data_IF_347564854552
#
_entry.id   IF_347564854552
#
_cell.length_a   1.000
_cell.length_b   1.000
_cell.length_c   1.000
_cell.angle_alpha   90.00
_cell.angle_beta   90.00
_cell.angle_gamma   90.00
#
_symmetry.space_group_name_H-M   'P 1'
#
loop_
_entity.id
_entity.type
_entity.pdbx_description
1 polymer ?
#
# COMPACT_ATOMS: atom_id res chain seq x y z
N UNK A 1 4.21 43.26 41.79
CA UNK A 1 3.36 42.56 41.16
C UNK A 1 3.55 41.02 40.67
N UNK A 2 1.77 40.38 40.82
CA UNK A 2 1.40 39.27 41.66
C UNK A 2 2.17 38.36 39.99
N UNK A 3 2.71 37.32 40.23
CA UNK A 3 2.75 36.44 39.03
C UNK A 3 2.14 34.63 39.67
N UNK A 4 2.00 34.08 38.21
CA UNK A 4 1.45 33.06 38.36
C UNK A 4 2.28 32.28 36.98
N UNK A 5 2.63 31.02 37.55
CA UNK A 5 3.28 29.68 37.02
C UNK A 5 2.59 29.76 35.54
N UNK A 6 3.40 29.10 34.58
CA UNK A 6 2.64 28.43 33.16
C UNK A 6 1.46 27.48 33.30
N UNK A 7 1.51 26.60 34.62
CA UNK A 7 0.29 26.00 34.91
C UNK A 7 -0.73 26.76 35.16
N UNK A 8 -0.99 27.51 35.87
CA UNK A 8 -2.05 28.72 36.30
C UNK A 8 -2.65 29.46 35.10
N UNK A 9 -1.28 29.65 34.72
CA UNK A 9 -1.86 30.14 33.21
C UNK A 9 -1.83 29.81 32.17
N UNK A 10 -2.14 28.26 32.04
CA UNK A 10 -2.95 27.39 31.23
C UNK A 10 -4.52 26.84 31.42
N UNK A 11 -4.37 26.91 32.47
CA UNK A 11 -5.99 26.39 33.42
C UNK A 11 -6.31 27.75 32.95
N UNK A 12 -6.03 28.73 33.63
CA UNK A 12 -6.66 30.52 33.24
C UNK A 12 -6.93 30.70 31.82
N UNK A 13 -6.21 29.72 31.09
CA UNK A 13 -6.70 30.30 29.37
C UNK A 13 -6.95 29.06 28.73
N UNK A 14 -7.18 28.09 29.49
CA UNK A 14 -7.71 27.00 28.63
C UNK A 14 -6.80 26.03 27.74
N UNK A 15 -5.46 26.24 27.85
CA UNK A 15 -4.68 26.42 26.76
C UNK A 15 -3.65 25.28 27.55
N UNK A 16 -2.58 23.85 26.46
CA UNK A 16 -1.83 23.75 26.96
C UNK A 16 -0.54 23.96 27.68
N UNK A 17 0.32 23.20 28.65
CA UNK A 17 1.26 24.08 29.60
C UNK A 17 2.29 24.60 28.27
N UNK A 18 2.81 23.59 27.49
CA UNK A 18 3.77 23.58 26.60
C UNK A 18 2.91 24.85 25.35
N UNK A 19 1.93 24.66 25.39
CA UNK A 19 1.45 26.48 24.55
C UNK A 19 1.65 27.64 24.92
N UNK A 20 1.40 27.52 26.17
CA UNK A 20 2.51 28.59 27.22
C UNK A 20 3.99 29.20 27.18
N UNK A 21 3.99 27.97 27.47
CA UNK A 21 5.73 27.83 27.49
C UNK A 21 6.27 28.46 26.30
N UNK A 22 5.85 28.29 25.00
CA UNK A 22 5.62 28.73 23.68
C UNK A 22 5.76 30.10 23.64
N UNK A 23 4.66 30.60 23.96
CA UNK A 23 3.84 32.17 24.06
C UNK A 23 5.20 33.13 25.07
N UNK A 24 5.65 32.48 25.73
CA UNK A 24 6.67 33.18 26.92
C UNK A 24 7.78 32.82 26.14
N UNK A 25 8.88 31.90 25.47
CA UNK A 25 9.63 31.87 24.77
C UNK A 25 9.62 32.96 23.73
N UNK A 26 8.10 33.34 22.79
CA UNK A 26 8.34 33.71 21.15
C UNK A 26 8.51 35.31 22.34
N UNK A 27 8.34 35.74 23.31
CA UNK A 27 7.91 37.14 23.76
C UNK A 27 6.51 37.66 23.63
N UNK A 28 5.83 37.02 23.69
CA UNK A 28 3.82 37.42 23.64
C UNK A 28 3.86 37.33 24.13
N UNK A 29 3.81 37.60 25.76
CA UNK A 29 3.35 37.57 27.06
C UNK A 29 4.13 38.69 27.57
N UNK A 30 3.62 40.21 27.57
CA UNK A 30 3.97 41.09 28.54
C UNK A 30 4.37 40.98 29.89
N UNK A 31 5.83 41.19 30.30
CA UNK A 31 5.79 41.12 31.57
C UNK A 31 6.30 39.49 31.81
N UNK A 32 6.27 38.67 31.25
CA UNK A 32 6.94 37.41 31.68
C UNK A 32 8.33 37.16 31.55
N UNK A 33 8.99 37.03 32.43
CA UNK A 33 10.26 37.17 33.06
C UNK A 33 10.39 35.80 33.31
N UNK A 34 11.76 35.03 32.89
CA UNK A 34 12.20 33.87 33.09
C UNK A 34 13.63 33.96 34.36
N UNK A 35 12.93 33.25 35.60
CA UNK A 35 14.11 33.37 36.64
C UNK A 35 14.51 32.09 36.79
N UNK A 36 15.38 31.69 36.12
CA UNK A 36 15.89 30.02 36.57
C UNK A 36 15.16 29.20 35.47
N UNK A 37 14.73 27.99 35.75
CA UNK A 37 13.73 27.35 34.66
C UNK A 37 12.40 27.73 35.28
N UNK A 38 11.78 28.90 35.12
CA UNK A 38 10.42 29.00 36.08
C UNK A 38 10.18 30.46 34.71
N UNK A 39 8.78 30.45 34.44
CA UNK A 39 8.53 31.61 34.16
C UNK A 39 7.18 32.28 34.96
N UNK A 40 7.63 33.38 35.14
CA UNK A 40 6.49 34.25 36.40
C UNK A 40 5.85 34.84 34.75
N UNK A 41 4.81 34.82 35.12
CA UNK A 41 4.01 35.51 34.25
C UNK A 41 2.89 36.70 35.06
N UNK A 42 2.95 37.40 34.67
CA UNK A 42 1.94 38.23 35.20
C UNK A 42 0.33 38.21 35.18
N UNK A 43 0.01 37.98 36.83
CA UNK A 43 -1.75 37.17 36.72
C UNK A 43 -2.49 38.02 36.08
N UNK A 44 -2.60 39.84 35.60
CA UNK A 44 -3.11 40.40 34.91
C UNK A 44 -2.78 40.42 33.47
N UNK A 45 -1.80 39.55 33.03
CA UNK A 45 -1.52 39.08 31.77
C UNK A 45 -3.00 38.45 30.75
N UNK A 46 -3.13 38.98 29.27
CA UNK A 46 -4.29 38.49 28.92
C UNK A 46 -3.65 37.34 27.85
N UNK A 47 -4.29 36.62 27.71
CA UNK A 47 -4.09 35.38 26.74
C UNK A 47 -3.44 36.23 25.26
N UNK A 48 -2.38 35.71 24.72
CA UNK A 48 -1.98 35.66 23.52
C UNK A 48 -3.06 35.38 22.41
N UNK A 49 -3.26 36.25 21.29
CA UNK A 49 -3.78 35.55 20.39
C UNK A 49 -3.23 34.77 19.92
N UNK A 50 -3.63 33.17 19.03
CA UNK A 50 -3.32 32.25 18.70
C UNK A 50 -3.29 32.47 17.19
N UNK A 51 -1.87 32.55 16.62
CA UNK A 51 -1.75 33.59 15.44
C UNK A 51 -1.78 32.32 14.29
N UNK A 52 -2.29 31.30 14.60
CA UNK A 52 -2.72 30.06 13.73
C UNK A 52 -4.00 30.07 13.23
N UNK A 53 -4.41 31.01 13.66
CA UNK A 53 -6.38 31.25 12.80
C UNK A 53 -6.47 32.61 12.81
N UNK A 54 -6.59 33.18 11.41
CA UNK A 54 -6.54 34.81 11.18
C UNK A 54 -7.70 35.24 11.37
N UNK A 55 -8.08 36.18 12.68
CA UNK A 55 -9.43 36.36 12.69
C UNK A 55 -9.77 37.41 11.34
N UNK A 56 -10.96 37.31 11.27
CA UNK A 56 -12.23 38.31 10.41
C UNK A 56 -12.44 39.09 11.59
N UNK A 57 -12.50 40.58 11.96
CA UNK A 57 -12.77 41.21 12.49
C UNK A 57 -14.76 41.52 11.98
N UNK A 58 -14.92 41.66 13.23
CA UNK A 58 -17.04 41.81 13.11
C UNK A 58 -17.36 43.18 12.53
N UNK A 59 -17.98 43.32 11.68
CA UNK A 59 -18.74 44.47 11.40
C UNK A 59 -20.44 44.67 12.35
N UNK A 60 -20.31 45.49 12.73
CA UNK A 60 -22.11 45.82 13.50
C UNK A 60 -23.38 44.79 12.45
N UNK A 61 -24.22 43.88 13.53
CA UNK A 61 -25.37 43.57 12.94
C UNK A 61 -26.39 44.50 13.04
N UNK A 62 -26.91 44.78 11.76
CA UNK A 62 -28.08 45.20 11.44
C UNK A 62 -28.54 44.30 10.31
N UNK A 63 -29.27 43.44 11.59
CA UNK A 63 -29.99 42.07 10.97
C UNK A 63 -29.61 41.26 9.62
N UNK A 64 -29.56 40.08 9.89
CA UNK A 64 -29.85 38.87 9.19
C UNK A 64 -29.79 37.80 9.78
N UNK A 65 -30.51 36.66 9.58
CA UNK A 65 -30.76 35.72 10.61
C UNK A 65 -29.68 34.77 9.34
N UNK A 66 -28.67 34.20 10.73
CA UNK A 66 -28.11 32.52 10.05
C UNK A 66 -28.20 31.73 11.47
N UNK A 67 -28.79 30.88 10.80
CA UNK A 67 -29.26 29.62 11.61
C UNK A 67 -27.74 28.61 11.18
N UNK A 68 -27.87 27.93 11.85
CA UNK A 68 -27.13 26.16 12.13
C UNK A 68 -26.87 25.65 10.80
N UNK A 69 -25.85 25.72 10.00
CA UNK A 69 -25.67 24.52 8.99
C UNK A 69 -24.13 24.85 8.53
N UNK A 70 -24.24 23.33 9.38
CA UNK A 70 -22.25 23.39 8.90
C UNK A 70 -21.82 22.12 7.93
N UNK A 71 -23.33 22.01 7.37
CA UNK A 71 -22.58 21.22 6.21
C UNK A 71 -23.28 21.86 4.98
N UNK A 72 -21.98 22.52 3.79
CA UNK A 72 -22.19 23.74 3.13
C UNK A 72 -21.23 23.86 2.52
N UNK A 73 -21.01 22.79 1.58
CA UNK A 73 -20.25 22.96 0.03
C UNK A 73 -21.05 24.00 -0.68
N UNK A 74 -20.78 25.68 -0.56
CA UNK A 74 -21.49 26.17 -1.12
C UNK A 74 -20.61 27.34 -1.60
N UNK A 75 -20.01 27.69 -2.61
CA UNK A 75 -19.18 28.84 -2.93
C UNK A 75 -20.88 29.20 -4.06
N UNK A 76 -21.06 30.39 -3.69
CA UNK A 76 -22.19 30.82 -4.13
C UNK A 76 -21.75 31.99 -5.43
N UNK A 77 -22.01 30.68 -6.70
CA UNK A 77 -22.11 31.72 -7.73
C UNK A 77 -23.34 31.77 -7.31
N UNK A 78 -23.59 33.08 -7.70
CA UNK A 78 -25.37 33.46 -8.48
C UNK A 78 -25.74 32.80 -9.56
N UNK A 79 -26.02 32.06 -9.34
CA UNK A 79 -27.16 31.25 -10.72
C UNK A 79 -28.58 30.68 -10.10
N UNK A 80 -29.61 31.59 -10.84
CA UNK A 80 -30.60 31.63 -10.37
C UNK A 80 -31.20 30.43 -10.30
N UNK A 81 -32.28 30.28 -8.73
CA UNK A 81 -33.03 29.16 -8.68
C UNK A 81 -32.80 27.61 -8.79
N UNK A 82 -31.26 27.60 -8.72
CA UNK A 82 -30.75 25.96 -9.21
C UNK A 82 -29.82 25.33 -8.48
N UNK A 83 -30.11 24.82 -7.11
CA UNK A 83 -29.31 24.08 -6.35
C UNK A 83 -27.92 23.76 -7.35
N UNK A 84 -26.31 23.98 -7.33
CA UNK A 84 -25.59 23.49 -8.13
C UNK A 84 -25.24 22.28 -8.46
N UNK A 85 -25.99 21.09 -7.56
CA UNK A 85 -25.57 20.05 -7.66
C UNK A 85 -26.64 19.16 -8.63
N UNK A 86 -27.80 20.25 -8.96
CA UNK A 86 -28.84 19.36 -9.74
C UNK A 86 -28.57 19.07 -10.69
N UNK A 87 -27.63 19.56 -11.74
CA UNK A 87 -26.93 19.10 -12.93
C UNK A 87 -25.97 17.68 -12.72
N UNK A 88 -25.62 17.58 -11.56
CA UNK A 88 -24.75 16.38 -11.07
C UNK A 88 -25.86 14.91 -11.06
N UNK A 89 -26.68 15.35 -10.69
CA UNK A 89 -27.33 14.07 -10.35
C UNK A 89 -28.24 13.83 -11.74
N UNK A 90 -28.58 14.62 -12.19
CA UNK A 90 -29.29 14.77 -13.74
C UNK A 90 -28.40 14.26 -15.29
N UNK A 91 -26.85 14.71 -15.09
CA UNK A 91 -25.69 14.40 -15.92
C UNK A 91 -25.12 13.53 -15.86
N UNK A 92 -25.31 12.09 -16.53
CA UNK A 92 -24.71 10.97 -16.61
C UNK A 92 -22.95 11.20 -17.18
N UNK A 93 -22.88 11.90 -18.00
CA UNK A 93 -21.43 12.20 -18.40
C UNK A 93 -20.97 13.03 -17.55
N UNK A 94 -21.11 13.94 -16.72
CA UNK A 94 -20.34 14.32 -15.58
C UNK A 94 -20.08 13.78 -14.33
N UNK A 95 -20.73 12.75 -14.11
CA UNK A 95 -20.53 11.42 -13.06
C UNK A 95 -19.45 10.43 -13.71
N UNK A 96 -19.48 10.14 -15.10
CA UNK A 96 -18.61 9.30 -15.71
C UNK A 96 -17.07 10.08 -15.53
N UNK A 97 -17.06 11.86 -16.06
CA UNK A 97 -16.01 11.95 -15.78
C UNK A 97 -15.21 12.20 -14.56
N UNK A 98 -16.20 12.58 -13.47
CA UNK A 98 -15.68 12.80 -11.98
C UNK A 98 -15.53 10.91 -11.85
N UNK A 99 -15.80 9.90 -12.33
CA UNK A 99 -15.31 8.88 -11.75
C UNK A 99 -14.11 8.25 -12.70
N UNK A 100 -13.84 8.64 -14.16
CA UNK A 100 -12.78 8.39 -14.65
C UNK A 100 -11.27 9.16 -14.05
N UNK A 101 -11.40 10.57 -13.72
CA UNK A 101 -10.98 11.50 -12.67
C UNK A 101 -10.38 11.22 -11.40
N UNK A 102 -11.24 10.40 -10.79
CA UNK A 102 -10.70 9.60 -9.42
C UNK A 102 -9.67 9.19 -8.74
N UNK A 103 -9.24 9.90 -8.44
CA UNK A 103 -7.31 9.80 -8.04
C UNK A 103 -6.92 8.23 -7.14
N UNK A 104 -7.66 7.91 -6.84
CA UNK A 104 -7.90 6.34 -6.80
C UNK A 104 -8.24 5.11 -7.85
N UNK A 105 -7.34 4.20 -7.65
CA UNK A 105 -7.63 2.90 -8.29
C UNK A 105 -9.42 2.76 -8.32
N UNK A 106 -10.18 2.35 -8.88
CA UNK A 106 -11.72 2.52 -8.70
C UNK A 106 -12.15 1.55 -9.74
N UNK A 107 -13.43 0.69 -9.03
CA UNK A 107 -14.20 -0.11 -9.87
C UNK A 107 -15.32 -0.64 -9.82
N UNK A 108 -16.51 -1.13 -10.43
CA UNK A 108 -17.68 -1.19 -10.04
C UNK A 108 -18.24 -2.40 -10.37
N UNK A 109 -18.50 -3.25 -9.87
CA UNK A 109 -18.97 -4.90 -10.13
C UNK A 109 -20.92 -4.81 -10.12
N UNK A 110 -21.61 -5.57 -10.91
CA UNK A 110 -22.82 -5.83 -11.13
C UNK A 110 -22.58 -6.82 -9.29
N UNK A 111 -23.71 -7.23 -8.91
CA UNK A 111 -23.98 -8.15 -7.88
C UNK A 111 -23.79 -9.51 -7.81
N UNK A 112 -23.58 -9.74 -9.47
CA UNK A 112 -23.20 -11.34 -9.89
C UNK A 112 -21.82 -11.38 -9.80
N UNK A 113 -21.19 -9.94 -9.62
CA UNK A 113 -19.54 -10.40 -8.99
C UNK A 113 -19.09 -9.64 -10.88
N UNK A 114 -19.75 -9.36 -12.10
CA UNK A 114 -18.97 -8.68 -13.06
C UNK A 114 -18.52 -7.28 -13.19
N UNK A 115 -17.31 -7.26 -13.47
CA UNK A 115 -17.32 -6.03 -13.64
C UNK A 115 -17.60 -5.12 -14.53
N UNK A 116 -17.94 -4.43 -14.14
CA UNK A 116 -18.81 -2.79 -14.93
C UNK A 116 -18.01 -1.90 -15.73
N UNK A 117 -17.06 -1.33 -14.99
CA UNK A 117 -16.13 -0.26 -15.07
C UNK A 117 -15.16 0.01 -13.88
N UNK A 118 -14.12 0.47 -15.10
CA UNK A 118 -12.65 0.74 -14.16
C UNK A 118 -12.27 2.34 -14.46
N UNK A 119 -11.92 2.88 -13.15
CA UNK A 119 -11.11 4.43 -13.81
C UNK A 119 -10.14 4.34 -14.50
N UNK A 120 -9.73 5.06 -14.81
CA UNK A 120 -7.95 5.61 -15.34
C UNK A 120 -7.11 5.31 -14.50
N UNK A 121 -7.04 5.01 -13.31
CA UNK A 121 -6.01 4.92 -12.27
C UNK A 121 -6.46 3.21 -11.53
N UNK A 122 -7.28 2.64 -11.91
CA UNK A 122 -7.62 1.25 -12.11
C UNK A 122 -6.38 0.53 -13.64
N UNK A 123 -7.33 1.22 -14.62
CA UNK A 123 -6.94 0.99 -15.91
C UNK A 123 -5.04 1.01 -15.59
N UNK A 124 -4.74 2.43 -15.17
CA UNK A 124 -3.18 2.25 -15.09
C UNK A 124 -2.08 1.22 -14.13
N UNK A 125 -2.90 0.92 -12.99
CA UNK A 125 -2.52 -0.05 -12.27
C UNK A 125 -1.83 -0.58 -12.81
N UNK A 126 -3.54 -1.48 -13.25
CA UNK A 126 -3.89 -2.90 -13.80
C UNK A 126 -2.64 -2.50 -15.12
N UNK A 127 -2.02 -2.08 -15.66
CA UNK A 127 -1.52 -2.28 -16.86
C UNK A 127 -1.91 -2.78 -18.17
N UNK A 128 -3.89 -1.91 -18.09
CA UNK A 128 -4.89 -2.40 -19.26
C UNK A 128 -4.70 -1.19 -20.24
N UNK A 129 -4.33 -1.42 -21.31
CA UNK A 129 -4.16 -0.19 -22.32
C UNK A 129 -5.91 -0.79 -23.08
N UNK A 130 -6.20 -1.98 -22.91
CA UNK A 130 -7.64 -2.24 -23.82
C UNK A 130 -9.17 -3.07 -22.73
N UNK A 131 -9.49 -1.20 -21.96
CA UNK A 131 -9.98 -1.97 -20.83
C UNK A 131 -11.76 -1.95 -21.48
N UNK A 132 -12.14 -1.82 -23.09
CA UNK A 132 -12.83 -3.04 -23.46
C UNK A 132 -12.75 -4.15 -23.84
N UNK A 133 -11.59 -5.34 -23.40
CA UNK A 133 -11.53 -6.57 -22.57
C UNK A 133 -12.00 -6.80 -21.41
N UNK A 134 -12.15 -6.00 -20.43
CA UNK A 134 -11.99 -6.45 -19.17
C UNK A 134 -13.66 -6.31 -18.84
N UNK A 135 -14.44 -5.49 -19.42
CA UNK A 135 -15.86 -5.23 -19.20
C UNK A 135 -16.40 -7.01 -19.48
N UNK A 136 -17.18 -6.94 -18.97
CA UNK A 136 -18.34 -8.46 -19.14
C UNK A 136 -17.47 -9.61 -19.24
N UNK A 137 -16.63 -10.17 -19.31
CA UNK A 137 -15.65 -10.89 -19.37
C UNK A 137 -14.71 -11.11 -17.48
N UNK A 138 -14.65 -10.22 -17.10
CA UNK A 138 -13.66 -10.38 -15.70
C UNK A 138 -15.08 -10.16 -14.74
N UNK A 139 -14.91 -11.45 -13.92
CA UNK A 139 -16.22 -11.84 -12.96
C UNK A 139 -15.23 -12.00 -11.28
N UNK A 140 -15.00 -11.48 -10.34
CA UNK A 140 -14.50 -11.44 -9.34
C UNK A 140 -14.74 -12.53 -7.97
N UNK A 141 -16.24 -12.55 -8.21
CA UNK A 141 -16.33 -14.21 -7.38
C UNK A 141 -16.23 -15.01 -7.49
N UNK A 142 -15.50 -15.10 -9.19
CA UNK A 142 -14.90 -16.32 -10.38
C UNK A 142 -13.63 -16.53 -9.95
N UNK A 143 -13.07 -15.82 -9.29
CA UNK A 143 -11.40 -15.48 -9.15
C UNK A 143 -11.01 -16.97 -8.09
N UNK A 144 -10.43 -17.52 -8.67
CA UNK A 144 -9.78 -18.55 -7.39
C UNK A 144 -8.70 -18.48 -6.67
N UNK A 145 -8.32 -16.91 -6.66
CA UNK A 145 -7.52 -16.51 -6.16
C UNK A 145 -7.78 -15.76 -5.03
N UNK A 146 -8.66 -15.42 -4.53
CA UNK A 146 -9.08 -14.75 -3.46
C UNK A 146 -8.99 -14.86 -2.14
N UNK A 147 -9.09 -16.68 -2.20
CA UNK A 147 -8.83 -17.33 -0.59
C UNK A 147 -7.25 -17.36 -0.34
N UNK A 148 -5.86 -17.15 -1.39
CA UNK A 148 -5.13 -17.07 -1.26
C UNK A 148 -4.41 -15.70 -1.67
N UNK A 149 -4.98 -14.79 -1.75
CA UNK A 149 -4.98 -13.38 -1.63
C UNK A 149 -5.41 -12.65 -0.34
N UNK A 150 -6.07 -13.47 0.59
CA UNK A 150 -6.31 -13.11 2.13
C UNK A 150 -7.86 -12.36 2.03
N UNK A 151 -8.45 -11.85 0.89
CA UNK A 151 -9.45 -10.75 0.63
C UNK A 151 -10.77 -11.68 0.68
N UNK A 152 -11.17 -13.04 0.33
CA UNK A 152 -12.12 -13.73 0.01
C UNK A 152 -13.29 -13.36 0.73
N UNK A 153 -13.46 -13.31 2.44
CA UNK A 153 -14.03 -12.68 3.28
C UNK A 153 -14.53 -11.46 2.78
N UNK A 154 -14.06 -10.69 2.96
CA UNK A 154 -14.09 -9.09 2.21
C UNK A 154 -15.06 -9.00 1.43
N UNK A 155 -14.34 -9.69 0.21
CA UNK A 155 -15.61 -9.65 -0.98
C UNK A 155 -16.95 -10.14 -0.52
N UNK A 156 -16.97 -11.72 -0.33
CA UNK A 156 -18.09 -11.70 0.04
C UNK A 156 -19.21 -11.19 0.67
N UNK A 157 -18.73 -10.45 2.06
CA UNK A 157 -19.32 -9.79 2.69
C UNK A 157 -20.02 -8.36 2.15
N UNK A 158 -19.41 -7.97 1.20
CA UNK A 158 -19.47 -6.94 0.34
C UNK A 158 -20.42 -7.08 -0.41
N UNK A 159 -20.70 -8.58 -1.25
CA UNK A 159 -21.63 -9.13 -1.97
C UNK A 159 -22.93 -9.13 -1.73
N UNK A 160 -22.44 -9.68 -0.11
CA UNK A 160 -24.14 -9.74 0.64
C UNK A 160 -24.63 -8.13 1.38
N UNK A 161 -23.71 -7.44 0.29
CA UNK A 161 -24.21 -6.37 0.68
C UNK A 161 -23.96 -5.25 1.73
N UNK A 162 -23.25 -5.80 2.76
CA UNK A 162 -22.46 -4.83 3.88
C UNK A 162 -21.57 -4.43 3.22
N UNK A 163 -20.65 -2.69 3.88
CA UNK A 163 -20.22 -2.01 3.44
C UNK A 163 -18.80 -2.82 4.36
N UNK A 164 -17.59 -2.87 3.47
CA UNK A 164 -16.44 -3.60 4.30
C UNK A 164 -15.42 -2.89 3.95
N UNK A 165 -14.50 -3.14 4.70
CA UNK A 165 -13.14 -2.46 4.86
C UNK A 165 -11.92 -3.59 5.26
N UNK A 166 -10.87 -3.16 4.56
CA UNK A 166 -9.52 -4.08 4.91
C UNK A 166 -8.67 -3.14 4.71
N UNK A 167 -7.45 -3.24 5.62
CA UNK A 167 -6.06 -1.93 6.05
C UNK A 167 -5.01 -3.09 5.82
N UNK A 168 -3.85 -2.57 5.18
CA UNK A 168 -2.87 -2.81 4.94
C UNK A 168 -2.73 -4.10 4.19
N UNK A 169 -3.65 -4.64 3.30
CA UNK A 169 -3.94 -5.39 2.29
C UNK A 169 -2.33 -5.96 1.26
N UNK A 170 -1.99 -6.48 1.37
CA UNK A 170 -0.64 -6.85 0.47
C UNK A 170 -1.46 -7.44 -1.29
N UNK A 171 -0.76 -6.26 -2.10
CA UNK A 171 -1.24 -6.89 -3.25
C UNK A 171 -0.57 -7.02 -4.27
N UNK A 172 -1.79 -8.68 -4.74
CA UNK A 172 -0.52 -9.30 -5.34
C UNK A 172 -0.28 -9.16 -7.04
N UNK A 173 0.29 -8.19 -7.17
CA UNK A 173 0.71 -7.16 -8.39
C UNK A 173 0.67 -7.59 -9.35
N UNK A 174 1.83 -8.91 -9.58
CA UNK A 174 2.28 -9.42 -10.63
C UNK A 174 1.11 -10.56 -10.84
N UNK A 175 0.30 -11.22 -10.33
CA UNK A 175 -0.76 -11.90 -10.51
C UNK A 175 -1.91 -10.86 -11.37
N UNK A 176 -2.38 -9.79 -10.58
CA UNK A 176 -3.50 -8.90 -11.58
C UNK A 176 -2.65 -8.71 -12.71
N UNK A 177 -1.27 -7.93 -13.40
CA UNK A 177 -1.08 -7.81 -14.47
C UNK A 177 -1.02 -9.16 -15.48
N UNK A 178 -0.75 -10.24 -15.10
CA UNK A 178 -0.60 -11.02 -15.81
C UNK A 178 -2.20 -11.82 -16.55
N UNK A 179 -3.13 -11.71 -15.56
CA UNK A 179 -4.76 -11.89 -15.39
C UNK A 179 -5.61 -10.76 -16.56
N UNK A 180 -4.92 -9.41 -16.34
CA UNK A 180 -6.26 -8.56 -16.52
C UNK A 180 -4.85 -7.46 -17.12
N UNK A 181 -3.47 -7.24 -17.18
CA UNK A 181 -2.70 -6.45 -18.23
C UNK A 181 -2.24 -6.87 -19.39
N UNK A 182 -2.20 -6.19 -20.40
CA UNK A 182 -1.54 -6.19 -21.74
C UNK A 182 0.31 -6.59 -21.33
N UNK A 183 0.89 -6.16 -20.45
CA UNK A 183 2.17 -6.44 -20.23
C UNK A 183 2.88 -7.50 -19.61
N UNK A 184 3.88 -8.32 -19.96
CA UNK A 184 4.68 -9.47 -19.36
C UNK A 184 5.56 -8.94 -18.51
N UNK A 185 5.87 -7.62 -18.18
CA UNK A 185 6.88 -7.17 -17.29
C UNK A 185 6.93 -7.72 -16.05
N UNK A 186 7.78 -8.36 -15.52
CA UNK A 186 7.94 -8.69 -13.86
C UNK A 186 7.89 -7.64 -13.04
N UNK A 187 7.03 -7.20 -12.18
CA UNK A 187 7.06 -6.26 -11.35
C UNK A 187 7.65 -7.09 -9.84
N UNK A 188 8.57 -6.33 -9.20
CA UNK A 188 9.22 -6.63 -8.01
C UNK A 188 8.52 -5.74 -6.62
N UNK A 189 7.54 -4.80 -6.74
CA UNK A 189 7.18 -3.84 -6.07
C UNK A 189 6.47 -4.30 -5.17
N UNK A 190 6.36 -4.18 -3.80
CA UNK A 190 5.35 -5.47 -2.95
C UNK A 190 4.66 -3.84 -2.41
N UNK A 191 3.35 -3.70 -3.01
CA UNK A 191 2.27 -2.46 -2.85
C UNK A 191 1.51 -2.98 -1.98
N UNK A 192 1.32 -2.10 -0.76
CA UNK A 192 -0.40 -2.66 0.10
C UNK A 192 -1.37 -1.24 0.05
N UNK A 193 -2.19 -1.63 -0.57
CA UNK A 193 -2.97 -0.80 -0.28
C UNK A 193 -4.69 -0.96 0.82
N UNK A 194 -4.76 -0.31 1.66
CA UNK A 194 -5.96 -0.17 2.19
C UNK A 194 -7.67 -0.06 0.99
N UNK A 195 -8.66 -1.18 1.19
CA UNK A 195 -9.72 -1.65 0.60
C UNK A 195 -11.18 -1.08 1.53
N UNK A 196 -11.84 0.11 0.24
CA UNK A 196 -13.25 -0.32 0.83
C UNK A 196 -13.97 -1.07 -0.62
N UNK A 197 -14.88 -1.93 0.09
CA UNK A 197 -16.50 -1.96 -0.67
C UNK A 197 -17.47 -1.53 -0.46
N UNK A 198 -18.31 -0.95 -0.82
CA UNK A 198 -19.22 -0.10 -0.78
C UNK A 198 -20.34 -0.39 -1.60
N UNK A 199 -21.37 -1.57 -0.82
CA UNK A 199 -22.52 -1.44 -1.92
C UNK A 199 -23.70 -0.63 -1.84
N UNK A 200 -24.34 -0.31 -3.37
CA UNK A 200 -24.86 1.20 -3.65
C UNK A 200 -26.11 0.12 -3.95
N UNK A 201 -27.03 0.61 -3.29
CA UNK A 201 -28.54 -0.03 -3.39
C UNK A 201 -29.51 1.23 -4.02
N UNK A 202 -30.57 0.82 -4.22
CA UNK A 202 -32.21 1.32 -5.25
C UNK A 202 -32.81 1.67 -3.96
N UNK A 203 -33.90 2.47 -4.18
CA UNK A 203 -35.07 2.93 -2.76
C UNK A 203 -35.41 1.58 -2.61
N UNK A 204 -35.54 0.35 -2.68
CA UNK A 204 -35.96 -0.80 -2.47
C UNK A 204 -35.03 -1.47 -1.55
N UNK A 205 -33.75 -1.24 -1.08
CA UNK A 205 -32.99 -1.53 -0.63
C UNK A 205 -32.33 -2.89 -1.38
N UNK A 206 -32.35 -2.97 -2.50
CA UNK A 206 -32.04 -3.85 -3.41
C UNK A 206 -30.36 -3.51 -4.03
N UNK A 207 -29.24 -4.34 -4.07
CA UNK A 207 -28.20 -4.23 -4.10
C UNK A 207 -27.95 -4.40 -5.59
N UNK A 208 -27.70 -2.75 -6.06
CA UNK A 208 -27.19 -2.27 -6.92
C UNK A 208 -25.90 -2.65 -8.09
N UNK A 209 -25.08 -2.35 -7.44
CA UNK A 209 -23.71 -2.29 -7.55
C UNK A 209 -22.95 -2.33 -6.57
N UNK A 210 -21.21 -2.96 -6.54
CA UNK A 210 -20.35 -2.42 -5.16
C UNK A 210 -19.44 -1.65 -6.10
N UNK A 211 -18.99 -0.88 -5.19
CA UNK A 211 -17.70 0.26 -5.64
C UNK A 211 -16.58 -0.30 -4.81
N UNK A 212 -15.83 -0.38 -5.45
CA UNK A 212 -14.26 -0.98 -4.95
C UNK A 212 -13.65 0.08 -5.14
N UNK A 213 -12.93 0.68 -4.05
CA UNK A 213 -11.62 1.99 -3.87
C UNK A 213 -10.66 1.10 -3.51
N UNK A 214 -9.15 1.63 -3.70
CA UNK A 214 -8.14 0.96 -3.20
C UNK A 214 -7.23 1.97 -3.49
N UNK A 215 -6.85 2.07 -1.84
CA UNK A 215 -6.27 3.47 -1.76
C UNK A 215 -4.71 3.52 -1.40
N UNK A 216 -3.79 3.46 -1.83
CA UNK A 216 -2.57 3.23 -1.77
C UNK A 216 -1.74 3.35 -0.29
N UNK A 217 -1.26 2.98 0.63
CA UNK A 217 -0.62 2.67 1.92
C UNK A 217 0.27 2.60 2.02
N UNK A 218 1.54 1.92 1.75
CA UNK A 218 2.22 1.56 1.33
C UNK A 218 3.15 1.25 0.09
N UNK A 219 4.31 1.59 -0.38
CA UNK A 219 4.92 0.92 -1.36
C UNK A 219 6.04 0.89 -1.18
N UNK A 220 6.67 -0.82 -0.89
CA UNK A 220 7.63 -1.02 -0.89
C UNK A 220 8.72 -1.40 -2.41
N UNK A 221 9.20 -0.14 -2.79
CA UNK A 221 10.20 -0.42 -4.27
C UNK A 221 11.28 -0.90 -4.18
N UNK A 222 11.12 -2.42 -4.62
CA UNK A 222 12.47 -3.16 -4.12
C UNK A 222 13.56 -2.36 -5.38
N UNK A 223 15.01 -2.05 -4.55
CA UNK A 223 15.80 -1.29 -5.58
C UNK A 223 16.26 -2.09 -6.34
N UNK A 224 16.63 -1.06 -8.09
CA UNK A 224 16.84 -1.77 -8.81
C UNK A 224 18.50 -2.59 -8.54
N UNK A 225 18.84 -2.36 -7.70
CA UNK A 225 20.02 -2.94 -7.49
C UNK A 225 20.12 -4.22 -7.05
N UNK A 226 18.76 -4.25 -6.53
CA UNK A 226 18.40 -5.23 -5.71
C UNK A 226 17.93 -6.82 -6.79
N UNK A 227 16.95 -6.05 -7.60
CA UNK A 227 16.51 -7.21 -9.00
C UNK A 227 17.68 -7.30 -9.90
N UNK A 228 18.87 -6.50 -10.08
CA UNK A 228 19.94 -6.80 -10.84
C UNK A 228 20.99 -7.49 -10.38
N UNK A 229 20.68 -7.15 -8.85
CA UNK A 229 21.23 -8.29 -7.99
C UNK A 229 20.49 -9.96 -8.22
N UNK A 230 19.63 -9.99 -8.10
CA UNK A 230 18.57 -11.73 -8.18
C UNK A 230 18.67 -11.90 -9.80
N UNK A 231 18.84 -11.09 -10.84
CA UNK A 231 18.87 -11.43 -12.32
C UNK A 231 20.15 -11.89 -12.35
N UNK A 232 20.86 -11.24 -11.83
CA UNK A 232 22.05 -11.73 -12.39
C UNK A 232 22.32 -13.02 -11.35
N UNK A 233 22.27 -13.61 -10.25
CA UNK A 233 22.31 -14.50 -9.73
C UNK A 233 21.56 -15.62 -10.28
N UNK A 234 20.33 -15.50 -10.71
CA UNK A 234 19.76 -15.88 -11.45
C UNK A 234 20.66 -16.93 -13.18
N UNK A 235 20.97 -15.48 -13.62
CA UNK A 235 21.58 -16.32 -15.00
C UNK A 235 22.96 -16.59 -14.60
N UNK A 236 23.71 -16.24 -13.48
CA UNK A 236 25.15 -16.38 -13.64
C UNK A 236 24.90 -18.11 -12.35
N UNK A 237 24.29 -18.58 -12.31
CA UNK A 237 24.22 -19.76 -10.71
C UNK A 237 24.80 -20.94 -11.46
N UNK A 238 25.31 -20.80 -12.19
CA UNK A 238 26.13 -22.21 -12.38
C UNK A 238 27.34 -21.89 -12.32
N UNK A 239 27.51 -20.72 -12.00
CA UNK A 239 28.73 -19.97 -11.96
C UNK A 239 29.45 -20.05 -10.12
N UNK A 240 30.72 -20.34 -10.08
CA UNK A 240 30.80 -19.98 -8.53
C UNK A 240 30.41 -18.85 -7.52
N UNK A 241 29.79 -19.03 -6.99
CA UNK A 241 29.33 -17.32 -6.61
C UNK A 241 30.60 -16.27 -5.91
N UNK A 242 30.54 -15.39 -6.43
CA UNK A 242 31.30 -13.92 -5.86
C UNK A 242 30.90 -13.07 -5.52
N UNK A 243 30.53 -12.20 -4.31
CA UNK A 243 30.03 -11.63 -3.98
C UNK A 243 30.17 -10.28 -4.34
N UNK A 244 32.02 -9.64 -4.87
CA UNK A 244 33.01 -8.63 -4.95
C UNK A 244 32.08 -8.83 -6.11
N UNK A 245 32.20 -10.22 -7.39
CA UNK A 245 31.90 -9.55 -8.74
C UNK A 245 30.44 -9.02 -8.50
N UNK A 246 29.29 -9.45 -7.33
CA UNK A 246 28.00 -9.30 -7.60
C UNK A 246 27.65 -8.18 -6.89
N UNK A 247 28.32 -7.46 -6.44
CA UNK A 247 28.53 -5.87 -5.48
C UNK A 247 29.12 -5.08 -7.07
N UNK A 248 30.11 -5.30 -7.20
CA UNK A 248 30.61 -4.46 -8.98
C UNK A 248 29.24 -4.44 -9.77
N UNK A 249 28.51 -5.52 -10.29
CA UNK A 249 27.74 -5.34 -11.06
C UNK A 249 26.47 -4.70 -10.58
N UNK A 250 26.05 -4.26 -9.54
CA UNK A 250 25.45 -2.71 -9.39
C UNK A 250 25.78 -1.74 -8.80
N UNK A 251 26.92 -1.36 -8.91
CA UNK A 251 28.05 -0.64 -8.88
C UNK A 251 27.85 -0.17 -7.09
N UNK A 252 27.99 -0.83 -6.20
CA UNK A 252 27.58 -0.94 -4.56
C UNK A 252 29.05 -1.83 -3.88
N UNK A 253 29.36 -1.57 -2.95
CA UNK A 253 30.70 -2.26 -2.22
C UNK A 253 30.08 -3.21 -1.35
N UNK A 254 30.30 -4.33 -1.21
CA UNK A 254 30.35 -5.51 -0.76
C UNK A 254 29.00 -5.71 0.50
N UNK A 255 29.60 -4.73 1.63
CA UNK A 255 29.18 -4.52 3.18
C UNK A 255 27.72 -4.23 2.68
N UNK A 256 27.63 -2.59 2.14
CA UNK A 256 26.50 -2.25 1.86
C UNK A 256 25.54 -2.80 1.29
N UNK A 257 26.02 -3.88 0.26
CA UNK A 257 25.09 -4.50 -0.45
C UNK A 257 24.21 -5.70 0.09
N UNK A 258 25.18 -6.60 0.73
CA UNK A 258 24.92 -7.42 1.29
C UNK A 258 23.77 -7.33 2.71
N UNK A 259 24.17 -5.91 3.20
CA UNK A 259 23.15 -5.71 4.20
C UNK A 259 21.80 -5.18 3.30
N UNK A 260 22.18 -4.42 2.25
CA UNK A 260 20.64 -3.76 1.94
C UNK A 260 19.97 -5.07 1.02
N UNK A 261 20.61 -6.22 0.42
CA UNK A 261 20.18 -7.06 0.06
C UNK A 261 19.19 -8.31 1.31
N UNK A 262 19.92 -8.20 2.45
CA UNK A 262 19.43 -8.83 3.35
C UNK A 262 18.29 -8.50 4.01
N UNK A 263 17.78 -7.09 4.22
CA UNK A 263 17.32 -5.87 4.27
C UNK A 263 15.89 -6.12 3.21
N UNK A 264 16.15 -6.34 2.53
CA UNK A 264 15.04 -6.52 0.90
C UNK A 264 14.35 -7.90 0.56
N UNK A 265 15.63 -8.98 0.62
CA UNK A 265 14.87 -10.34 0.36
C UNK A 265 14.49 -10.87 1.77
N UNK A 266 14.88 -10.54 3.03
CA UNK A 266 15.19 -11.22 4.15
C UNK A 266 15.91 -12.22 4.24
N UNK A 267 17.39 -12.46 3.05
CA UNK A 267 18.34 -13.41 3.05
C UNK A 267 19.71 -13.03 2.43
N UNK A 268 20.81 -13.52 2.66
CA UNK A 268 21.93 -13.13 2.06
C UNK A 268 21.93 -13.12 0.45
N UNK A 269 23.03 -12.57 -0.33
CA UNK A 269 22.82 -12.85 -1.80
C UNK A 269 23.42 -14.62 -1.81
N UNK A 270 24.24 -14.82 -0.83
CA UNK A 270 24.61 -16.20 -0.56
C UNK A 270 23.71 -17.33 -0.38
N UNK A 271 22.61 -16.54 0.44
CA UNK A 271 21.62 -17.44 0.70
C UNK A 271 20.90 -17.75 -0.44
N UNK A 272 20.78 -16.89 -0.79
CA UNK A 272 19.71 -16.43 -2.70
C UNK A 272 20.12 -17.79 -3.10
N UNK A 273 21.31 -17.41 -3.54
CA UNK A 273 21.75 -18.53 -4.97
C UNK A 273 21.77 -19.73 -4.52
N UNK A 274 21.85 -19.98 -3.20
CA UNK A 274 21.84 -21.59 -2.72
C UNK A 274 19.88 -21.91 -2.83
N UNK A 275 19.34 -21.14 -2.82
CA UNK A 275 17.61 -21.62 -2.70
C UNK A 275 17.84 -21.91 -4.39
N UNK A 276 18.00 -20.83 -5.50
CA UNK A 276 18.09 -20.92 -6.88
C UNK A 276 18.75 -22.07 -7.41
N UNK A 277 19.83 -22.61 -6.71
CA UNK A 277 20.44 -24.11 -6.95
C UNK A 277 19.68 -24.93 -6.61
N UNK A 278 19.42 -24.70 -5.71
CA UNK A 278 18.30 -25.69 -4.56
C UNK A 278 17.11 -25.76 -5.63
N UNK A 279 16.12 -24.52 -6.08
CA UNK A 279 15.22 -25.10 -6.67
C UNK A 279 15.53 -25.65 -8.03
N UNK A 280 16.54 -25.34 -8.91
CA UNK A 280 17.17 -26.00 -10.20
C UNK A 280 17.50 -27.55 -10.14
N UNK A 281 17.88 -28.03 -8.59
CA UNK A 281 18.68 -29.08 -8.29
C UNK A 281 17.03 -29.96 -7.91
N UNK A 282 16.03 -29.22 -7.75
CA UNK A 282 14.52 -30.04 -7.69
C UNK A 282 13.64 -29.77 -8.88
N UNK A 283 13.93 -29.21 -10.11
CA UNK A 283 13.52 -29.28 -11.50
C UNK A 283 14.48 -31.12 -12.33
N UNK A 284 15.68 -30.27 -11.89
CA UNK A 284 15.97 -31.74 -12.99
C UNK A 284 16.36 -33.10 -11.96
N UNK A 285 16.05 -33.18 -10.77
CA UNK A 285 15.69 -34.30 -10.01
C UNK A 285 14.49 -35.50 -11.14
N UNK A 286 13.54 -34.17 -11.67
CA UNK A 286 12.69 -34.45 -12.05
C UNK A 286 13.04 -35.43 -13.62
N UNK A 287 13.85 -35.37 -14.42
CA UNK A 287 14.19 -35.87 -15.49
C UNK A 287 14.92 -37.47 -15.17
N UNK A 288 14.37 -37.98 -15.80
CA UNK A 288 14.52 -39.75 -15.52
C UNK A 288 15.98 -40.23 -16.44
N UNK A 289 16.13 -39.30 -17.51
CA UNK A 289 17.22 -39.06 -18.44
C UNK A 289 18.84 -39.23 -17.71
N UNK A 290 18.47 -38.53 -16.80
CA UNK A 290 20.10 -38.01 -15.91
C UNK A 290 20.08 -38.93 -14.58
N UNK A 291 20.92 -39.55 -14.19
CA UNK A 291 21.60 -40.48 -13.07
C UNK A 291 21.63 -38.96 -12.39
N UNK A 292 21.24 -39.76 -10.51
CA UNK A 292 21.48 -38.44 -9.84
C UNK A 292 22.40 -37.86 -9.70
N UNK A 293 23.99 -38.76 -9.93
CA UNK A 293 25.19 -38.12 -9.79
C UNK A 293 25.21 -37.07 -10.79
N UNK A 294 24.76 -37.15 -12.35
CA UNK A 294 24.95 -35.89 -13.42
C UNK A 294 24.11 -34.67 -13.03
N UNK A 295 22.81 -35.24 -12.20
CA UNK A 295 22.06 -33.87 -11.49
C UNK A 295 22.66 -33.27 -10.89
N UNK A 296 23.66 -33.71 -10.09
CA UNK A 296 24.32 -32.76 -8.89
C UNK A 296 25.46 -32.33 -9.74
N UNK A 297 26.54 -32.97 -10.86
CA UNK A 297 27.48 -32.57 -11.83
C UNK A 297 27.57 -31.18 -12.26
N UNK A 298 25.79 -31.26 -12.97
CA UNK A 298 25.42 -30.09 -14.03
C UNK A 298 24.84 -29.38 -12.99
N UNK A 299 24.55 -29.37 -11.67
CA UNK A 299 23.91 -28.20 -10.67
C UNK A 299 25.69 -27.77 -10.17
N UNK A 300 26.93 -27.94 -10.91
CA UNK A 300 28.33 -27.73 -10.40
C UNK A 300 28.37 -28.03 -8.61
N UNK A 301 28.15 -28.92 -8.20
CA UNK A 301 27.80 -29.40 -6.54
C UNK A 301 28.38 -30.88 -6.78
N UNK A 302 29.29 -31.12 -6.11
CA UNK A 302 29.81 -32.57 -6.01
C UNK A 302 29.10 -33.48 -5.08
N UNK A 303 28.82 -34.57 -5.23
CA UNK A 303 27.65 -35.27 -4.70
C UNK A 303 28.68 -35.90 -3.90
N UNK A 304 28.16 -35.81 -2.23
CA UNK A 304 28.78 -36.54 -1.26
C UNK A 304 27.88 -37.08 -0.09
N UNK A 305 28.47 -37.65 0.61
CA UNK A 305 28.05 -38.59 1.58
C UNK A 305 27.11 -36.80 2.02
N UNK A 306 27.72 -35.75 3.18
CA UNK A 306 27.37 -34.81 3.50
C UNK A 306 26.93 -34.23 2.92
N UNK A 307 26.14 -34.14 1.59
CA UNK A 307 25.68 -33.13 0.90
C UNK A 307 24.67 -33.69 0.99
N UNK A 308 24.05 -35.04 0.57
CA UNK A 308 23.10 -35.55 0.17
C UNK A 308 22.77 -35.93 2.40
N UNK A 309 23.16 -35.89 2.53
CA UNK A 309 22.51 -35.96 4.20
C UNK A 309 22.21 -34.40 4.70
N UNK A 310 22.60 -32.90 4.21
CA UNK A 310 21.67 -31.85 4.30
C UNK A 310 20.69 -31.60 3.40
N UNK A 311 20.86 -31.99 1.86
CA UNK A 311 19.48 -32.64 1.57
C UNK A 311 18.91 -33.13 1.79
N UNK A 312 18.64 -34.35 2.56
CA UNK A 312 17.93 -35.35 3.69
C UNK A 312 17.07 -34.41 4.42
N UNK A 313 17.59 -33.49 5.00
CA UNK A 313 17.60 -32.55 6.03
C UNK A 313 16.16 -31.22 5.62
N UNK A 314 16.89 -31.12 4.57
CA UNK A 314 16.06 -29.79 4.08
C UNK A 314 14.66 -30.31 2.99
N UNK A 315 14.35 -31.76 2.18
CA UNK A 315 13.91 -32.29 1.87
C UNK A 315 12.70 -32.96 2.67
N UNK A 316 13.42 -33.51 3.60
CA UNK A 316 12.67 -34.68 4.71
C UNK A 316 12.80 -36.11 3.91
N UNK A 317 13.74 -35.88 2.62
CA UNK A 317 13.76 -37.51 2.19
C UNK A 317 15.07 -37.28 1.07
N UNK A 318 15.48 -38.98 0.74
CA UNK A 318 17.09 -38.81 -0.46
C UNK A 318 16.31 -37.74 -2.01
N UNK A 319 17.25 -37.48 -2.69
CA UNK A 319 17.38 -36.93 -4.01
C UNK A 319 16.52 -38.46 -4.36
N UNK A 320 16.64 -39.66 -4.58
CA UNK A 320 16.60 -40.56 -5.26
C UNK A 320 14.87 -40.94 -4.62
N UNK A 321 14.91 -40.82 -3.72
CA UNK A 321 13.47 -40.78 -3.10
C UNK A 321 12.12 -39.54 -3.81
N UNK A 322 12.72 -38.28 -3.55
CA UNK A 322 12.13 -37.19 -4.31
C UNK A 322 12.29 -37.11 -5.54
N UNK A 323 13.01 -37.83 -6.25
CA UNK A 323 13.08 -38.44 -7.88
C UNK A 323 11.88 -39.55 -7.90
N UNK A 324 11.63 -40.59 -6.95
CA UNK A 324 10.39 -41.62 -7.02
C UNK A 324 9.38 -40.92 -6.64
N UNK A 325 9.03 -40.19 -6.03
CA UNK A 325 7.86 -39.68 -5.57
C UNK A 325 7.56 -38.49 -6.76
N UNK A 326 8.05 -37.96 -7.81
CA UNK A 326 7.75 -36.94 -8.42
C UNK A 326 7.07 -37.84 -9.92
N UNK A 327 8.01 -39.05 -10.32
CA UNK A 327 7.69 -39.55 -11.46
C UNK A 327 7.00 -40.85 -11.44
N UNK A 328 6.74 -40.90 -10.24
CA UNK A 328 5.26 -42.13 -10.06
C UNK A 328 4.02 -41.38 -9.96
N UNK A 329 3.52 -41.81 -11.49
CA UNK A 329 1.95 -41.21 -11.08
C UNK A 329 1.19 -42.53 -10.78
#
# INVERSE_FOLDING_TARGET
MDYMTVKEAGEKWGIGIRVVTLYCSEGRIEGAVKKGNLWLIPRDAPRPKDRRRKKVTPVEEQESTISKNTYGLGMQIKCEDKWPFKSLYENEDLFVQIFKHFPYPMHICAPDGTMLLANEEYLKFARITRPEKLYKKHNILLNPHLERWGVKDFVFRAFQGEAVYAYDVKVPYQEIIERLGDSKEVVCESLYHNMAALPIRDNNNQLLYIVFIFIPSRSYRDREEIIKGKEYIDKHWKEEFDIDKLANFVHMSRHHYVRLFKQHTGTTPYGYYQDVKFSKLKEMLCDTNMSITQVFNECGINYNGNLSKKLKQNLGMTPSQYRTMMTKK
#
